data_IF_272530163437
#
_entry.id   IF_272530163437
#
_cell.length_a   1.000
_cell.length_b   1.000
_cell.length_c   1.000
_cell.angle_alpha   90.00
_cell.angle_beta   90.00
_cell.angle_gamma   90.00
#
_symmetry.space_group_name_H-M   'P 1'
#
loop_
_entity.id
_entity.type
_entity.pdbx_description
1 polymer ?
#
# COMPACT_ATOMS: atom_id res chain seq x y z
N UNK A 1 17.41 -27.45 28.18
CA UNK A 1 17.24 -28.64 27.33
C UNK A 1 18.59 -28.73 27.29
N UNK A 2 19.49 -29.91 27.48
CA UNK A 2 20.92 -29.94 27.07
C UNK A 2 21.19 -31.44 26.24
N UNK A 3 21.70 -31.62 24.82
CA UNK A 3 21.85 -33.02 25.21
C UNK A 3 21.35 -33.00 23.25
N UNK A 4 21.94 -33.62 22.34
CA UNK A 4 21.01 -33.80 21.04
C UNK A 4 19.97 -34.62 21.34
N UNK A 5 18.77 -34.27 20.80
CA UNK A 5 17.58 -34.83 20.60
C UNK A 5 16.24 -33.92 19.73
N UNK A 6 15.23 -34.71 19.58
CA UNK A 6 14.28 -34.06 18.14
C UNK A 6 13.73 -32.37 18.61
N UNK A 7 14.17 -32.42 19.74
CA UNK A 7 13.46 -31.22 20.23
C UNK A 7 14.81 -29.98 19.27
N UNK A 8 15.69 -30.17 18.66
CA UNK A 8 16.67 -29.62 17.85
C UNK A 8 15.57 -29.25 16.55
N UNK A 9 15.12 -30.13 16.20
CA UNK A 9 14.40 -30.09 14.91
C UNK A 9 13.19 -29.21 14.84
N UNK A 10 12.19 -29.14 16.53
CA UNK A 10 11.33 -27.80 16.53
C UNK A 10 11.45 -26.50 17.04
N UNK A 11 12.96 -26.59 17.96
CA UNK A 11 13.15 -24.98 18.88
C UNK A 11 14.94 -25.01 18.13
N UNK A 12 14.81 -23.69 17.28
CA UNK A 12 16.18 -23.07 16.82
C UNK A 12 16.58 -22.05 17.95
N UNK A 13 18.03 -21.50 18.25
CA UNK A 13 18.41 -20.61 18.54
C UNK A 13 17.80 -19.60 18.29
N UNK A 14 17.16 -18.90 19.62
CA UNK A 14 17.02 -17.05 18.58
C UNK A 14 17.52 -16.29 19.15
N UNK A 15 17.58 -15.99 17.53
CA UNK A 15 18.29 -14.56 17.36
C UNK A 15 17.74 -13.25 17.81
N UNK A 16 18.23 -12.38 17.98
CA UNK A 16 17.33 -10.97 17.72
C UNK A 16 16.77 -10.75 16.38
N UNK A 17 17.18 -11.21 15.34
CA UNK A 17 16.24 -11.26 14.05
C UNK A 17 15.14 -11.98 13.97
N UNK A 18 14.80 -13.10 14.54
CA UNK A 18 13.45 -13.59 15.09
C UNK A 18 12.60 -13.03 15.67
N UNK A 19 12.80 -12.10 16.18
CA UNK A 19 12.14 -11.16 17.59
C UNK A 19 11.42 -10.56 17.10
N UNK A 20 10.40 -10.76 16.36
CA UNK A 20 9.57 -9.51 15.21
C UNK A 20 7.79 -9.94 15.26
N UNK A 21 7.32 -9.02 15.47
CA UNK A 21 5.91 -8.98 15.43
C UNK A 21 4.88 -9.68 14.11
N UNK A 22 3.67 -10.65 14.66
CA UNK A 22 2.97 -11.47 13.06
C UNK A 22 3.01 -10.22 11.78
N UNK A 23 2.83 -9.09 12.41
CA UNK A 23 2.86 -7.78 11.13
C UNK A 23 3.86 -7.14 10.71
N UNK A 24 5.14 -7.44 11.35
CA UNK A 24 6.24 -6.95 11.08
C UNK A 24 6.89 -7.12 9.95
N UNK A 25 7.33 -5.77 9.36
CA UNK A 25 8.18 -5.79 7.98
C UNK A 25 9.84 -7.14 8.46
N UNK A 26 9.49 -7.50 7.36
CA UNK A 26 11.13 -8.30 6.87
C UNK A 26 12.27 -7.44 7.47
N UNK A 27 13.21 -7.95 7.84
CA UNK A 27 14.57 -7.45 7.73
C UNK A 27 15.10 -6.92 6.60
N UNK A 28 15.47 -5.85 5.98
CA UNK A 28 15.87 -6.08 4.63
C UNK A 28 17.13 -6.91 4.72
N UNK A 29 17.66 -7.21 3.39
CA UNK A 29 18.73 -8.07 3.69
C UNK A 29 19.66 -6.75 2.98
N UNK A 30 20.54 -7.14 4.28
CA UNK A 30 22.26 -6.00 3.90
C UNK A 30 22.16 -6.08 2.59
N UNK A 31 22.43 -5.51 1.55
CA UNK A 31 22.50 -5.66 0.01
C UNK A 31 23.94 -6.20 -0.21
N UNK A 32 24.30 -7.35 -0.38
CA UNK A 32 25.76 -7.76 -0.74
C UNK A 32 26.21 -7.03 -1.91
N UNK A 33 27.37 -6.17 -2.03
CA UNK A 33 27.92 -5.83 -3.19
C UNK A 33 28.41 -7.05 -3.76
N UNK A 34 27.46 -7.54 -4.91
CA UNK A 34 28.31 -9.10 -5.72
C UNK A 34 30.02 -7.98 -6.01
N UNK A 35 30.85 -8.42 -6.03
CA UNK A 35 31.99 -8.19 -6.19
C UNK A 35 31.99 -8.07 -7.69
N UNK A 36 31.78 -6.96 -8.75
CA UNK A 36 31.28 -6.79 -9.50
C UNK A 36 33.02 -7.51 -10.32
N UNK A 37 33.02 -7.85 -11.29
CA UNK A 37 34.17 -8.31 -12.72
C UNK A 37 35.01 -7.17 -12.32
N UNK A 38 35.76 -6.35 -11.78
CA UNK A 38 36.40 -5.39 -11.97
C UNK A 38 37.79 -5.64 -12.03
N UNK A 39 38.39 -5.54 -13.63
CA UNK A 39 39.70 -5.12 -14.21
C UNK A 39 40.09 -3.70 -13.74
N UNK A 40 41.25 -3.40 -12.54
CA UNK A 40 41.99 -2.27 -12.58
C UNK A 40 42.46 -2.27 -10.97
N UNK A 41 43.95 -2.00 -11.17
CA UNK A 41 44.97 -2.26 -9.92
C UNK A 41 44.50 -0.97 -8.94
N UNK A 42 43.51 -1.63 -7.40
CA UNK A 42 43.66 -0.68 -6.32
C UNK A 42 43.63 -1.95 -5.09
N UNK A 43 44.91 -2.12 -4.04
CA UNK A 43 45.51 -2.54 -3.01
C UNK A 43 43.87 -3.22 -2.57
N UNK A 44 44.59 -4.31 -2.42
CA UNK A 44 43.94 -5.72 -1.36
C UNK A 44 43.24 -4.86 -0.13
N UNK A 45 42.26 -4.36 0.28
CA UNK A 45 41.74 -4.24 2.27
C UNK A 45 41.22 -6.07 2.14
N UNK A 46 42.38 -6.62 3.14
CA UNK A 46 42.09 -7.83 3.89
C UNK A 46 40.80 -8.15 3.93
N UNK A 47 40.35 -9.06 3.08
CA UNK A 47 39.47 -10.26 3.16
C UNK A 47 38.75 -10.23 4.42
N UNK A 48 38.65 -9.86 5.70
CA UNK A 48 37.97 -10.15 6.76
C UNK A 48 36.72 -11.48 6.48
N UNK A 49 36.84 -12.40 7.32
CA UNK A 49 35.33 -13.40 6.44
C UNK A 49 34.26 -12.71 6.85
N UNK A 50 32.65 -13.56 6.86
CA UNK A 50 31.88 -12.92 7.30
C UNK A 50 31.58 -12.98 8.88
N UNK A 51 32.42 -12.18 9.93
CA UNK A 51 31.88 -12.15 11.04
C UNK A 51 30.24 -12.05 11.36
N UNK A 52 29.16 -13.12 12.01
CA UNK A 52 28.17 -13.18 12.32
C UNK A 52 28.00 -12.00 12.77
N UNK A 53 26.99 -11.27 12.69
CA UNK A 53 26.92 -9.51 13.64
C UNK A 53 26.70 -10.00 14.55
N UNK A 54 27.89 -9.64 15.97
CA UNK A 54 26.92 -9.47 17.07
C UNK A 54 26.11 -8.55 17.69
N UNK A 55 24.92 -9.02 17.27
CA UNK A 55 23.63 -7.94 17.43
C UNK A 55 23.02 -7.98 18.96
N UNK A 56 24.53 -7.30 19.91
CA UNK A 56 23.93 -7.16 21.09
C UNK A 56 23.02 -6.27 21.30
N UNK A 57 22.18 -5.52 20.84
CA UNK A 57 21.55 -4.21 20.56
C UNK A 57 20.40 -4.66 19.99
N UNK A 58 19.05 -4.94 20.89
CA UNK A 58 17.70 -4.78 20.39
C UNK A 58 17.54 -3.44 19.96
N UNK A 59 17.84 -3.11 18.60
CA UNK A 59 17.14 -2.06 17.82
C UNK A 59 15.80 -2.22 17.20
N UNK A 60 15.00 -1.77 17.38
CA UNK A 60 13.65 -1.70 17.15
C UNK A 60 13.13 -1.00 16.07
N UNK A 61 14.16 -0.79 15.12
CA UNK A 61 13.77 0.04 13.92
C UNK A 61 12.77 -0.27 12.54
N UNK A 62 11.68 0.78 12.47
CA UNK A 62 11.49 0.94 11.30
C UNK A 62 12.36 1.30 10.37
N UNK A 63 12.84 0.76 9.87
CA UNK A 63 13.89 0.87 8.73
C UNK A 63 13.05 1.56 7.18
N UNK A 64 13.14 3.15 6.62
CA UNK A 64 12.38 3.56 5.70
C UNK A 64 12.96 2.48 4.93
N UNK A 65 11.35 2.31 4.60
CA UNK A 65 11.29 1.15 3.20
C UNK A 65 11.22 2.16 2.25
N UNK A 66 11.53 2.07 1.18
CA UNK A 66 11.22 2.95 0.04
C UNK A 66 10.49 1.75 -1.41
N UNK A 67 10.35 2.68 -2.26
CA UNK A 67 8.83 1.75 -3.34
C UNK A 67 9.87 0.52 -3.89
N UNK A 68 10.96 0.69 -4.10
CA UNK A 68 11.95 -0.32 -4.43
C UNK A 68 11.97 -1.83 -3.31
N UNK A 69 11.85 -1.26 -2.44
CA UNK A 69 12.29 -2.63 -0.91
C UNK A 69 11.14 -3.63 -1.30
N UNK A 70 9.98 -3.71 -1.83
CA UNK A 70 9.07 -4.69 -2.65
C UNK A 70 8.25 -4.97 -0.75
N UNK A 71 7.85 -3.98 -0.59
CA UNK A 71 6.65 -3.74 0.88
C UNK A 71 5.42 -4.59 0.60
N UNK A 72 4.92 -5.48 -0.23
CA UNK A 72 3.98 -6.10 -1.04
C UNK A 72 3.68 -7.34 0.11
N UNK A 73 2.70 -7.79 0.52
CA UNK A 73 2.38 -8.81 1.53
C UNK A 73 2.74 -10.19 1.13
N UNK A 74 3.05 -10.08 -0.31
CA UNK A 74 3.49 -11.90 -0.86
C UNK A 74 5.05 -11.52 -1.17
N UNK A 75 5.79 -10.80 -0.46
CA UNK A 75 7.34 -10.93 0.51
C UNK A 75 7.52 -11.18 1.52
N UNK A 76 6.65 -11.22 2.48
CA UNK A 76 6.40 -11.14 3.91
C UNK A 76 6.96 -12.76 4.11
N UNK A 77 7.90 -12.92 5.23
CA UNK A 77 8.67 -14.18 5.86
C UNK A 77 8.06 -14.38 7.22
N UNK A 78 7.43 -15.06 7.53
CA UNK A 78 6.90 -15.19 8.82
C UNK A 78 8.25 -15.45 9.71
N UNK A 79 8.62 -14.89 10.80
CA UNK A 79 9.47 -15.43 11.97
C UNK A 79 9.09 -17.05 12.24
N UNK A 80 10.16 -17.79 12.62
CA UNK A 80 9.61 -19.33 12.72
C UNK A 80 9.19 -19.52 13.99
N UNK A 81 9.34 -18.27 14.82
CA UNK A 81 8.70 -18.14 16.05
C UNK A 81 7.17 -18.43 16.01
N UNK A 82 6.72 -17.39 15.13
CA UNK A 82 5.27 -17.37 14.48
C UNK A 82 4.64 -18.89 13.72
N UNK A 83 5.90 -19.48 13.39
CA UNK A 83 5.67 -21.06 12.60
C UNK A 83 5.09 -21.94 13.54
N UNK A 84 3.63 -22.46 13.59
CA UNK A 84 3.73 -23.18 14.20
C UNK A 84 3.95 -24.36 13.52
N UNK A 85 4.47 -25.58 13.99
CA UNK A 85 5.17 -26.83 13.95
C UNK A 85 3.53 -27.71 13.72
N UNK A 86 3.71 -28.05 12.73
CA UNK A 86 1.96 -28.99 12.38
C UNK A 86 2.20 -29.46 13.47
N UNK A 87 1.03 -29.28 14.65
CA UNK A 87 0.76 -30.35 15.95
C UNK A 87 0.36 -31.03 15.60
N UNK A 88 0.14 -32.75 16.27
CA UNK A 88 -0.45 -34.07 15.90
C UNK A 88 -1.57 -33.47 16.94
N UNK A 89 -1.75 -32.42 17.33
CA UNK A 89 -2.96 -32.39 18.35
C UNK A 89 -4.17 -31.92 17.27
N UNK A 90 -5.34 -32.49 17.92
CA UNK A 90 -6.14 -32.99 17.21
C UNK A 90 -6.75 -31.65 16.23
N UNK A 91 -7.42 -32.32 14.96
CA UNK A 91 -7.95 -31.72 13.51
C UNK A 91 -9.23 -30.11 14.26
N UNK A 92 -9.36 -30.42 15.13
CA UNK A 92 -10.27 -29.19 15.78
C UNK A 92 -9.86 -27.77 15.70
N UNK A 93 -8.28 -27.83 16.24
CA UNK A 93 -7.77 -26.46 16.56
C UNK A 93 -7.35 -26.14 15.31
N UNK A 94 -7.12 -26.91 14.26
CA UNK A 94 -6.90 -26.71 12.73
C UNK A 94 -7.66 -25.76 11.93
N UNK A 95 -9.12 -26.14 12.57
CA UNK A 95 -10.07 -26.09 11.59
C UNK A 95 -10.90 -24.65 12.62
N UNK A 96 -10.77 -24.17 13.54
CA UNK A 96 -10.59 -22.72 14.24
C UNK A 96 -9.90 -21.62 13.73
N UNK A 97 -8.54 -22.13 13.26
CA UNK A 97 -7.58 -21.11 12.61
C UNK A 97 -8.33 -21.17 11.20
N UNK A 98 -8.61 -21.72 10.67
CA UNK A 98 -9.10 -21.88 8.86
C UNK A 98 -10.63 -20.78 9.07
N UNK A 99 -11.19 -21.52 9.93
CA UNK A 99 -12.86 -20.78 10.02
C UNK A 99 -12.33 -19.08 10.40
N UNK A 100 -11.42 -19.06 11.50
CA UNK A 100 -11.28 -17.24 11.37
C UNK A 100 -10.52 -16.78 10.29
N UNK A 101 -9.52 -17.53 9.95
CA UNK A 101 -8.83 -16.76 8.80
C UNK A 101 -9.95 -16.78 7.66
N UNK A 102 -10.86 -17.65 7.00
CA UNK A 102 -12.48 -17.79 6.21
C UNK A 102 -13.16 -16.52 6.01
N UNK A 103 -13.43 -16.27 7.92
CA UNK A 103 -14.13 -15.25 8.08
C UNK A 103 -13.80 -13.83 8.03
N UNK A 104 -12.62 -13.76 8.21
CA UNK A 104 -12.12 -12.57 7.87
C UNK A 104 -11.25 -11.91 6.39
N UNK A 105 -11.44 -13.05 5.61
CA UNK A 105 -11.19 -13.02 4.09
C UNK A 105 -12.48 -12.71 3.84
N UNK A 106 -13.63 -12.97 4.05
CA UNK A 106 -14.96 -13.10 3.71
C UNK A 106 -15.19 -12.04 4.12
N UNK A 107 -15.12 -10.94 5.44
CA UNK A 107 -15.43 -9.96 5.74
C UNK A 107 -14.63 -8.92 4.97
N UNK A 108 -13.07 -8.89 4.84
CA UNK A 108 -12.69 -8.41 3.81
C UNK A 108 -12.76 -8.25 2.01
N UNK A 109 -13.61 -9.41 1.87
CA UNK A 109 -14.51 -9.71 0.46
C UNK A 109 -15.32 -8.37 0.10
N UNK A 110 -16.28 -9.01 1.43
CA UNK A 110 -17.53 -8.07 1.81
C UNK A 110 -17.13 -6.04 1.61
N UNK A 111 -16.36 -5.71 2.55
CA UNK A 111 -16.27 -4.34 2.16
C UNK A 111 -15.81 -4.21 0.65
N UNK A 112 -14.93 -5.05 0.50
CA UNK A 112 -14.31 -4.40 -0.97
C UNK A 112 -15.65 -4.20 -2.15
N UNK A 113 -16.43 -5.61 -2.00
CA UNK A 113 -17.56 -5.38 -3.10
C UNK A 113 -18.50 -3.75 -2.14
N UNK A 114 -18.48 -3.72 -0.86
CA UNK A 114 -19.40 -2.48 -0.62
C UNK A 114 -18.65 -1.02 -1.04
N UNK A 115 -17.02 -1.42 -1.13
CA UNK A 115 -15.89 0.01 -1.69
C UNK A 115 -16.24 0.38 -2.87
N UNK A 116 -16.38 -0.73 -3.57
CA UNK A 116 -16.34 -0.88 -5.28
C UNK A 116 -17.61 0.10 -5.73
N UNK A 117 -18.89 -0.16 -5.18
CA UNK A 117 -20.61 0.16 -5.54
C UNK A 117 -20.92 2.09 -4.85
N UNK A 118 -19.56 1.87 -3.63
CA UNK A 118 -19.60 3.85 -3.15
C UNK A 118 -18.82 4.57 -4.40
N UNK A 119 -17.70 3.66 -4.68
CA UNK A 119 -17.07 4.43 -5.75
C UNK A 119 -17.64 4.75 -7.48
N UNK A 120 -18.28 3.58 -7.57
CA UNK A 120 -19.27 3.57 -8.99
C UNK A 120 -20.52 5.17 -8.39
N UNK A 121 -21.26 5.08 -7.46
CA UNK A 121 -21.92 6.02 -6.60
C UNK A 121 -21.22 7.67 -6.88
N UNK A 122 -20.19 7.49 -5.92
CA UNK A 122 -19.46 8.85 -6.17
C UNK A 122 -19.15 9.06 -7.77
N UNK A 123 -18.78 8.41 -8.27
CA UNK A 123 -18.34 8.64 -10.07
C UNK A 123 -19.80 9.85 -10.83
N UNK A 124 -20.82 8.69 -10.56
CA UNK A 124 -22.20 9.36 -11.15
C UNK A 124 -21.91 10.98 -9.99
N UNK A 125 -22.35 10.96 -9.10
CA UNK A 125 -22.13 12.46 -8.21
C UNK A 125 -21.17 13.26 -8.73
N UNK A 126 -20.00 12.98 -9.09
CA UNK A 126 -18.78 13.69 -9.45
C UNK A 126 -19.33 14.25 -10.74
N UNK A 127 -19.90 13.48 -11.80
CA UNK A 127 -20.60 13.66 -13.20
C UNK A 127 -21.33 14.90 -13.04
N UNK A 128 -22.61 14.29 -12.29
CA UNK A 128 -24.29 15.57 -11.62
C UNK A 128 -23.44 16.68 -11.08
N UNK A 129 -22.63 16.71 -10.18
CA UNK A 129 -22.19 18.00 -9.45
C UNK A 129 -21.39 19.04 -10.74
N UNK A 130 -20.81 18.18 -11.42
CA UNK A 130 -19.81 18.99 -12.42
C UNK A 130 -21.18 19.46 -13.57
N UNK A 131 -21.62 18.65 -13.32
CA UNK A 131 -22.77 19.42 -15.07
C UNK A 131 -23.82 20.47 -14.27
N UNK A 132 -24.38 20.03 -12.55
CA UNK A 132 -24.75 21.00 -11.98
C UNK A 132 -24.21 22.49 -11.53
N UNK A 133 -22.27 22.01 -11.97
CA UNK A 133 -21.67 23.32 -11.43
C UNK A 133 -21.46 23.92 -12.49
N UNK A 134 -21.52 24.05 -13.63
CA UNK A 134 -22.00 24.15 -15.35
C UNK A 134 -22.80 25.48 -15.07
N UNK A 135 -24.26 24.85 -14.99
CA UNK A 135 -25.39 25.33 -14.72
C UNK A 135 -25.60 26.84 -13.89
N UNK A 136 -25.29 26.09 -12.78
CA UNK A 136 -24.54 27.47 -11.87
C UNK A 136 -23.82 28.65 -12.30
N UNK A 137 -22.74 28.30 -12.88
CA UNK A 137 -21.87 29.35 -13.41
C UNK A 137 -22.63 30.08 -14.61
N UNK A 138 -23.41 29.56 -15.04
CA UNK A 138 -24.19 30.21 -16.67
C UNK A 138 -25.01 31.12 -15.75
N UNK A 139 -26.10 30.70 -14.86
CA UNK A 139 -27.09 31.58 -14.38
C UNK A 139 -26.39 32.37 -13.65
N UNK A 140 -25.18 32.42 -12.87
CA UNK A 140 -24.23 33.54 -12.07
C UNK A 140 -23.86 34.35 -13.48
N UNK A 141 -24.08 34.39 -14.47
CA UNK A 141 -24.17 35.31 -15.67
C UNK A 141 -24.87 36.39 -15.91
N UNK A 142 -26.23 36.15 -15.47
CA UNK A 142 -27.26 36.88 -15.65
C UNK A 142 -27.57 37.67 -14.09
N UNK A 143 -27.31 36.92 -13.20
CA UNK A 143 -27.19 37.83 -11.51
C UNK A 143 -26.53 39.16 -11.68
N UNK A 144 -25.70 39.34 -12.81
CA UNK A 144 -24.96 40.41 -12.13
C UNK A 144 -25.29 41.58 -12.46
N UNK A 145 -26.04 42.39 -11.63
CA UNK A 145 -26.40 43.92 -12.05
C UNK A 145 -26.07 45.01 -11.32
N UNK A 146 -25.42 46.10 -11.36
CA UNK A 146 -24.96 47.14 -11.21
C UNK A 146 -23.75 47.26 -11.12
N UNK A 147 -23.03 46.38 -11.62
CA UNK A 147 -21.40 46.54 -12.15
C UNK A 147 -20.83 47.52 -13.10
N UNK A 148 -19.77 48.27 -13.51
CA UNK A 148 -19.46 48.99 -14.85
C UNK A 148 -19.21 48.06 -15.76
N UNK A 149 -19.83 48.05 -16.86
CA UNK A 149 -19.80 47.66 -18.20
C UNK A 149 -18.59 46.28 -18.60
N UNK A 150 -17.55 47.27 -18.30
CA UNK A 150 -16.13 46.69 -18.43
C UNK A 150 -16.02 45.41 -17.68
N UNK A 151 -16.09 45.84 -16.19
CA UNK A 151 -16.12 44.43 -15.25
C UNK A 151 -17.43 43.68 -15.38
N UNK A 152 -18.22 44.07 -15.88
CA UNK A 152 -19.70 43.34 -16.35
C UNK A 152 -19.21 42.13 -17.31
N UNK A 153 -18.44 42.61 -18.27
CA UNK A 153 -18.00 42.09 -19.60
C UNK A 153 -17.13 40.76 -19.31
N UNK A 154 -16.07 41.12 -18.16
CA UNK A 154 -14.85 40.38 -18.02
C UNK A 154 -15.60 39.05 -17.30
N UNK A 155 -16.49 39.73 -16.30
CA UNK A 155 -17.20 38.79 -15.52
C UNK A 155 -17.74 37.50 -15.70
N UNK A 156 -18.98 37.72 -16.96
CA UNK A 156 -19.62 37.41 -17.49
C UNK A 156 -18.52 36.35 -18.36
N UNK A 157 -17.63 36.66 -19.28
CA UNK A 157 -16.53 35.91 -20.06
C UNK A 157 -15.42 34.63 -18.73
N UNK A 158 -15.38 35.53 -17.02
CA UNK A 158 -14.80 34.42 -16.79
C UNK A 158 -15.75 33.33 -16.04
N UNK A 159 -17.39 34.06 -16.10
CA UNK A 159 -18.70 32.52 -15.57
C UNK A 159 -18.90 31.94 -17.07
N UNK A 160 -18.80 32.12 -18.09
CA UNK A 160 -18.57 31.27 -19.28
C UNK A 160 -17.13 30.23 -19.54
N UNK A 161 -16.56 31.14 -18.96
CA UNK A 161 -14.71 30.19 -19.15
C UNK A 161 -14.90 29.12 -18.09
N UNK A 162 -15.39 29.31 -16.62
CA UNK A 162 -15.29 28.17 -15.92
C UNK A 162 -17.08 27.10 -16.04
N UNK A 163 -17.94 27.62 -16.59
CA UNK A 163 -18.83 26.75 -17.17
C UNK A 163 -18.53 25.89 -18.12
N UNK A 164 -17.71 26.00 -19.06
CA UNK A 164 -16.57 25.41 -19.98
C UNK A 164 -15.94 24.04 -19.47
N UNK A 165 -15.24 24.80 -18.69
CA UNK A 165 -14.34 24.04 -17.87
C UNK A 165 -14.73 22.83 -17.05
N UNK A 166 -15.76 22.93 -16.71
CA UNK A 166 -16.77 22.24 -15.54
C UNK A 166 -17.34 21.10 -16.61
N UNK A 167 -17.32 21.36 -17.61
CA UNK A 167 -18.14 20.83 -18.53
C UNK A 167 -16.96 19.82 -19.74
N UNK A 168 -16.09 20.09 -19.57
CA UNK A 168 -14.66 19.34 -19.94
C UNK A 168 -14.73 18.19 -19.30
N UNK A 169 -13.86 18.95 -18.10
CA UNK A 169 -14.14 17.72 -16.73
C UNK A 169 -14.94 16.69 -17.03
N UNK A 170 -16.02 16.93 -16.97
CA UNK A 170 -17.58 16.19 -17.16
C UNK A 170 -16.89 15.27 -18.39
N UNK A 171 -16.80 15.37 -19.38
CA UNK A 171 -16.77 14.96 -20.32
C UNK A 171 -15.47 13.97 -20.45
N UNK A 172 -13.98 14.46 -19.71
CA UNK A 172 -12.93 13.70 -19.24
C UNK A 172 -12.95 12.23 -18.74
N UNK A 173 -13.70 13.17 -17.65
CA UNK A 173 -14.12 11.45 -16.68
C UNK A 173 -15.03 10.82 -16.70
N UNK A 174 -16.16 11.20 -18.15
CA UNK A 174 -17.29 10.46 -18.56
C UNK A 174 -16.08 9.42 -19.33
N UNK A 175 -14.99 9.81 -20.06
CA UNK A 175 -15.12 9.28 -21.37
C UNK A 175 -13.41 8.33 -20.54
N UNK A 176 -13.32 8.32 -18.91
CA UNK A 176 -12.09 8.04 -18.38
C UNK A 176 -12.91 6.48 -17.59
N UNK A 177 -14.03 6.69 -17.08
CA UNK A 177 -14.86 5.60 -16.20
C UNK A 177 -15.51 4.87 -17.05
N UNK A 178 -15.68 4.98 -18.59
CA UNK A 178 -15.92 3.98 -19.40
C UNK A 178 -15.35 2.58 -19.35
N UNK A 179 -13.86 2.78 -19.09
CA UNK A 179 -13.14 1.77 -18.80
C UNK A 179 -13.75 0.89 -17.58
N UNK A 180 -13.92 -0.66 -18.21
CA UNK A 180 -14.45 -1.62 -17.10
C UNK A 180 -13.42 -1.43 -15.31
N UNK A 181 -13.57 -1.19 -14.29
CA UNK A 181 -12.74 -1.41 -13.59
C UNK A 181 -12.00 -2.79 -13.63
N UNK A 182 -10.84 -3.21 -14.39
CA UNK A 182 -10.54 -4.32 -14.38
C UNK A 182 -9.96 -4.48 -13.22
#
# INVERSE_FOLDING_TARGET
>A
LSGPGKWEETFRVLNNEDIRGYQDPNWLPKKTSHPGTQEDDHVAMSSTAPTAPDHEEFELYNEVRTRRDGTGETRRTLSWIWITAPSADSDDDKDDILRVEWAKSRARAGRAAEEVMLLKEEMRRVLAFLEWKSHWWQDRQSMQSGLEKDIMEGAQAYALTQSNLQMRLASHFRSLWKAPLE
#
